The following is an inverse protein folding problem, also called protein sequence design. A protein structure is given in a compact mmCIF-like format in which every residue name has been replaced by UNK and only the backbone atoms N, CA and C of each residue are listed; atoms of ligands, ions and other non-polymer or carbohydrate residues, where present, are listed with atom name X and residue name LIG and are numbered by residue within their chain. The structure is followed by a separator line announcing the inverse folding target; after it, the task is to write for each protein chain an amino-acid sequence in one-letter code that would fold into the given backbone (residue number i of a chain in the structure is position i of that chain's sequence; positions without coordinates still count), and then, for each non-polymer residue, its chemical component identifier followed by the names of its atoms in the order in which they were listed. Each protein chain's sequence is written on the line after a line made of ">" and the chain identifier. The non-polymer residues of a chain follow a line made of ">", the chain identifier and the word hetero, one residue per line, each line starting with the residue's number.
data_IF_726207428338
#
_entry.id   IF_726207428338
#
_cell.length_a   1.000
_cell.length_b   1.000
_cell.length_c   1.000
_cell.angle_alpha   90.00
_cell.angle_beta   90.00
_cell.angle_gamma   90.00
#
_symmetry.space_group_name_H-M   'P 1'
#
loop_
_entity.id
_entity.type
_entity.pdbx_description
1 polymer ?
#
# COMPACT_ATOMS: atom_id res chain seq x y z
N UNK A 1 -2.26 5.07 -2.94
CA UNK A 1 -1.23 4.68 -4.39
C UNK A 1 -2.15 3.80 -5.38
N UNK A 2 -2.10 3.33 -6.79
CA UNK A 2 -2.45 2.17 -7.63
C UNK A 2 -1.60 2.46 -8.45
N UNK A 3 -1.16 0.72 -8.91
CA UNK A 3 -0.46 0.53 -9.62
C UNK A 3 -1.34 -0.01 -11.14
N UNK A 4 -1.26 0.29 -12.56
CA UNK A 4 -2.13 -0.32 -13.41
C UNK A 4 -1.76 -1.68 -13.74
N UNK A 5 -0.68 -2.36 -13.55
CA UNK A 5 -0.08 -3.88 -13.83
C UNK A 5 0.03 -4.02 -12.38
N UNK A 6 0.02 -5.37 -11.94
CA UNK A 6 0.62 -6.45 -11.05
C UNK A 6 2.14 -6.21 -11.19
N UNK A 7 2.72 -6.12 -11.72
CA UNK A 7 4.76 -5.85 -12.16
C UNK A 7 4.64 -4.02 -11.48
N UNK A 8 4.02 -3.51 -11.76
CA UNK A 8 3.81 -2.22 -11.35
C UNK A 8 3.58 -2.42 -9.68
N UNK A 9 2.61 -3.00 -9.53
CA UNK A 9 2.33 -2.84 -7.57
C UNK A 9 3.41 -3.71 -7.10
N UNK A 10 3.88 -5.10 -7.76
CA UNK A 10 5.21 -5.53 -7.05
C UNK A 10 6.44 -4.60 -6.85
N UNK A 11 6.49 -3.70 -7.79
CA UNK A 11 7.82 -2.77 -7.98
C UNK A 11 7.06 -1.96 -6.68
N UNK A 12 6.19 -1.73 -6.83
CA UNK A 12 5.85 -0.19 -5.66
C UNK A 12 5.98 -0.78 -4.26
N UNK A 13 5.45 -2.40 -4.37
CA UNK A 13 5.73 -2.19 -2.56
C UNK A 13 7.77 -2.66 -2.33
N UNK A 14 8.36 -2.86 -3.40
CA UNK A 14 9.42 -3.32 -3.05
C UNK A 14 9.97 -2.06 -2.87
N UNK A 15 9.77 -0.88 -3.46
CA UNK A 15 10.50 0.31 -3.43
C UNK A 15 9.67 1.07 -2.15
N UNK A 16 8.62 0.68 -1.61
CA UNK A 16 8.20 0.86 -0.07
C UNK A 16 9.09 -0.06 0.95
N UNK A 17 9.56 -0.68 0.47
CA UNK A 17 10.14 -1.59 1.92
C UNK A 17 11.64 -0.98 1.73
N UNK A 18 12.11 -0.65 0.50
CA UNK A 18 13.59 -0.51 0.40
C UNK A 18 13.46 0.89 1.04
N UNK A 19 12.59 2.19 0.69
CA UNK A 19 12.64 3.43 1.40
C UNK A 19 12.49 3.13 2.80
N UNK A 20 11.16 2.51 3.02
CA UNK A 20 11.16 2.43 4.81
C UNK A 20 12.25 1.70 5.31
N UNK A 21 13.23 1.02 4.52
CA UNK A 21 14.86 0.31 5.29
C UNK A 21 15.68 1.58 5.35
N UNK A 22 15.83 2.30 4.12
CA UNK A 22 17.03 3.42 4.14
C UNK A 22 16.57 4.53 4.94
N UNK A 23 15.35 5.26 5.27
CA UNK A 23 15.16 6.05 5.78
C UNK A 23 14.49 5.91 7.32
N UNK A 24 14.07 4.70 7.69
CA UNK A 24 13.74 4.77 9.29
C UNK A 24 14.33 3.56 9.48
N UNK A 25 15.41 2.65 9.14
CA UNK A 25 15.73 1.35 9.22
C UNK A 25 14.97 -0.01 10.14
N UNK A 26 13.44 0.69 9.21
CA UNK A 26 12.42 -0.66 9.85
C UNK A 26 11.84 -1.73 8.41
N UNK A 27 11.67 -2.62 8.90
CA UNK A 27 10.75 -3.56 7.63
C UNK A 27 9.69 -3.81 7.98
N UNK A 28 8.32 -4.27 7.00
CA UNK A 28 7.34 -4.78 7.32
C UNK A 28 7.09 -5.83 8.11
N UNK A 29 6.30 -6.11 8.99
CA UNK A 29 6.02 -6.89 9.98
C UNK A 29 5.44 -8.23 9.40
N UNK A 30 4.60 -7.73 8.26
CA UNK A 30 4.17 -8.51 7.92
C UNK A 30 3.94 -7.98 6.14
N UNK A 31 3.66 -8.93 5.31
CA UNK A 31 3.40 -8.53 3.49
C UNK A 31 2.18 -9.57 3.35
N UNK A 32 0.78 -9.34 2.81
CA UNK A 32 -0.06 -9.91 2.22
C UNK A 32 0.05 -9.80 0.87
N UNK A 33 -0.81 -10.48 -0.09
CA UNK A 33 -1.56 -10.52 -1.54
C UNK A 33 -0.67 -10.00 -2.48
N UNK A 34 0.67 -9.73 -2.29
CA UNK A 34 1.94 -10.27 -3.48
C UNK A 34 2.13 -10.89 -4.66
N UNK A 35 0.98 -12.20 -4.22
CA UNK A 35 1.31 -13.53 -5.00
C UNK A 35 0.66 -13.29 -6.72
N UNK A 36 -0.45 -12.34 -6.06
CA UNK A 36 -1.45 -11.32 -7.37
C UNK A 36 -1.37 -10.47 -7.48
N UNK A 37 -0.67 -9.65 -6.20
CA UNK A 37 -0.74 -8.03 -6.39
C UNK A 37 -1.36 -7.42 -7.31
N UNK A 38 -2.78 -7.50 -6.80
CA UNK A 38 -3.78 -6.69 -7.22
C UNK A 38 -4.29 -6.00 -5.87
N UNK A 39 -3.96 -6.21 -4.84
CA UNK A 39 -4.28 -5.87 -3.31
C UNK A 39 -2.97 -6.67 -2.47
N UNK A 40 -2.11 -4.89 -2.45
CA UNK A 40 -1.01 -5.79 -1.28
C UNK A 40 -0.97 -4.50 0.24
N UNK A 41 -0.76 -5.93 0.94
CA UNK A 41 -1.03 -5.07 2.25
C UNK A 41 -0.30 -5.29 3.19
N UNK A 42 0.68 -3.66 3.46
CA UNK A 42 2.44 -4.23 4.19
C UNK A 42 1.80 -3.78 5.66
N UNK A 43 2.36 -4.38 6.70
CA UNK A 43 2.05 -4.31 7.56
C UNK A 43 3.15 -3.38 8.59
N UNK A 44 2.98 -2.61 9.15
CA UNK A 44 4.41 -2.03 10.19
C UNK A 44 3.99 -1.60 11.57
N UNK A 45 3.03 -2.66 12.13
CA UNK A 45 2.20 -2.30 13.48
C UNK A 45 1.62 -1.19 13.75
N UNK A 46 1.97 -0.03 13.81
CA UNK A 46 1.94 1.12 13.87
C UNK A 46 1.20 2.18 12.36
N UNK A 47 1.77 1.68 11.29
CA UNK A 47 1.26 2.02 10.03
C UNK A 47 0.98 0.64 8.90
N UNK A 48 -0.68 0.95 8.24
CA UNK A 48 -0.84 -0.01 7.18
C UNK A 48 -0.90 0.61 6.15
N UNK A 49 0.31 0.00 5.32
CA UNK A 49 0.50 0.62 4.19
C UNK A 49 -0.70 -0.11 2.81
N UNK A 50 -1.49 0.21 2.30
CA UNK A 50 -2.28 -0.28 1.08
C UNK A 50 -1.94 -0.21 -0.16
N UNK A 51 -1.65 -0.81 -0.89
CA UNK A 51 -1.08 -0.62 -2.50
C UNK A 51 -2.35 -1.64 -3.13
N UNK A 52 -3.17 -0.84 -4.09
CA UNK A 52 -4.32 -1.57 -5.01
C UNK A 52 -3.57 -1.54 -6.50
N UNK A 53 -4.26 -2.20 -7.13
CA UNK A 53 -3.97 -2.38 -8.70
C UNK A 53 -5.50 -1.48 -8.42
N UNK A 54 -5.69 -0.56 -9.59
CA UNK A 54 -6.72 0.31 -10.10
C UNK A 54 -8.39 0.36 -9.87
N UNK A 55 -8.44 -1.13 -10.83
CA UNK A 55 -9.83 -1.49 -10.81
C UNK A 55 -10.02 -2.30 -9.46
N UNK A 56 -9.50 -2.53 -8.60
CA UNK A 56 -9.75 -3.52 -7.42
C UNK A 56 -10.03 -2.10 -5.93
N UNK A 57 -8.99 -1.32 -5.84
CA UNK A 57 -9.41 -0.02 -5.83
C UNK A 57 -10.58 0.45 -5.32
N UNK A 58 -11.46 0.81 -6.78
CA UNK A 58 -13.03 1.34 -6.86
C UNK A 58 -13.41 0.33 -6.62
N UNK A 59 -13.57 -1.24 -6.34
CA UNK A 59 -14.83 -2.18 -6.14
C UNK A 59 -14.24 -1.98 -4.43
N UNK A 60 -13.56 -2.20 -3.78
CA UNK A 60 -13.66 -2.53 -2.72
C UNK A 60 -13.64 -0.98 -1.80
N UNK A 61 -13.50 0.38 -2.34
CA UNK A 61 -13.83 1.58 -1.75
C UNK A 61 -14.11 1.48 -0.43
N UNK A 62 -12.69 1.61 0.04
CA UNK A 62 -11.88 1.23 1.29
C UNK A 62 -11.81 3.11 1.71
N UNK A 63 -12.05 3.98 1.12
CA UNK A 63 -12.40 5.31 1.41
C UNK A 63 -13.35 5.70 2.04
N UNK A 64 -14.73 4.96 1.82
CA UNK A 64 -15.98 4.98 2.50
C UNK A 64 -15.98 4.14 3.69
N UNK A 65 -15.37 3.15 4.04
CA UNK A 65 -15.32 2.48 5.20
C UNK A 65 -14.32 3.99 5.91
N UNK A 66 -13.48 4.32 5.76
CA UNK A 66 -12.59 4.91 6.90
C UNK A 66 -13.00 6.75 6.59
N UNK A 67 -14.27 6.97 6.26
CA UNK A 67 -14.88 8.07 5.89
C UNK A 67 -14.76 9.20 7.13
N UNK A 68 -14.70 8.51 8.02
CA UNK A 68 -14.99 9.38 9.82
C UNK A 68 -13.55 9.83 9.57
N UNK A 69 -12.57 9.03 9.46
CA UNK A 69 -11.65 9.34 9.52
C UNK A 69 -10.67 10.78 9.00
N UNK A 70 -9.77 11.38 9.81
CA UNK A 70 -9.12 12.67 9.48
C UNK A 70 -8.01 12.38 8.13
N UNK A 71 -8.79 12.77 6.36
CA UNK A 71 -7.80 12.22 5.29
C UNK A 71 -7.11 13.81 5.41
N UNK A 72 -5.50 13.07 5.39
CA UNK A 72 -4.42 14.03 5.48
C UNK A 72 -3.56 13.59 3.82
N UNK A 73 -3.88 14.15 2.40
CA UNK A 73 -3.08 14.28 1.45
C UNK A 73 -1.36 14.90 1.87
N UNK A 74 -0.49 14.16 1.59
CA UNK A 74 0.78 14.80 0.57
C UNK A 74 1.11 14.60 -0.53
N UNK A 75 1.37 16.20 -1.05
CA UNK A 75 1.95 16.47 -1.88
C UNK A 75 3.33 15.72 -2.57
N UNK A 76 3.73 15.74 -3.77
CA UNK A 76 4.93 15.23 -3.81
C UNK A 76 6.52 16.11 -2.94
#
# INVERSE_FOLDING_TARGET
>A
CHGDSSTQVGALTGCIEEFAMKKAGIKPFHVEGMQNAQWVLLDFMDIVVHVFQKEFRFLYQLEQLWSDAKIKNIED
#
